data_IF_248645937831
#
_entry.id   IF_248645937831
#
_cell.length_a   1.000
_cell.length_b   1.000
_cell.length_c   1.000
_cell.angle_alpha   90.00
_cell.angle_beta   90.00
_cell.angle_gamma   90.00
#
_symmetry.space_group_name_H-M   'P 1'
#
loop_
_entity.id
_entity.type
_entity.pdbx_description
1 polymer ?
#
# COMPACT_ATOMS: atom_id res chain seq x y z
N UNK A 1 -0.51 -6.21 -1.33
CA UNK A 1 0.40 -6.34 -0.42
C UNK A 1 2.21 -6.13 -0.69
N UNK A 2 2.87 -5.44 0.09
CA UNK A 2 4.17 -5.84 0.26
C UNK A 2 5.08 -6.73 -1.32
N UNK A 3 4.31 -7.48 -1.14
CA UNK A 3 5.17 -9.02 -1.88
C UNK A 3 4.40 -9.60 -3.39
N UNK A 4 3.26 -8.14 -3.49
CA UNK A 4 2.36 -7.78 -4.74
C UNK A 4 3.54 -6.91 -5.64
N UNK A 5 4.62 -6.80 -5.44
CA UNK A 5 4.84 -5.41 -6.84
C UNK A 5 5.45 -5.72 -7.80
N UNK A 6 4.31 -6.26 -8.55
CA UNK A 6 4.96 -7.16 -10.19
C UNK A 6 5.17 -5.99 -11.15
N UNK A 7 5.64 -5.97 -12.10
CA UNK A 7 6.60 -5.05 -13.09
C UNK A 7 4.97 -4.74 -14.04
N UNK A 8 5.00 -3.18 -14.06
CA UNK A 8 3.48 -2.08 -14.14
C UNK A 8 3.15 -2.64 -15.45
N UNK A 9 4.12 -2.69 -16.61
CA UNK A 9 3.28 -3.62 -17.61
C UNK A 9 1.98 -5.12 -17.18
N UNK A 10 2.38 -5.02 -16.56
CA UNK A 10 1.51 -6.23 -16.40
C UNK A 10 0.24 -6.21 -15.74
N UNK A 11 0.23 -4.74 -15.61
CA UNK A 11 -1.08 -4.34 -14.54
C UNK A 11 -2.13 -4.22 -15.59
N UNK A 12 -3.22 -4.87 -15.48
CA UNK A 12 -4.51 -4.93 -16.26
C UNK A 12 -5.08 -3.51 -15.94
N UNK A 13 -5.56 -2.77 -17.23
CA UNK A 13 -6.17 -1.38 -17.12
C UNK A 13 -7.54 -0.69 -16.72
N UNK A 14 -8.08 -1.93 -16.51
CA UNK A 14 -9.63 -1.91 -16.17
C UNK A 14 -9.52 -1.91 -14.58
N UNK A 15 -9.25 -0.24 -14.47
CA UNK A 15 -9.34 -0.25 -12.91
C UNK A 15 -9.29 2.06 -13.04
N UNK A 16 -10.15 1.97 -12.01
CA UNK A 16 -9.86 3.57 -11.72
C UNK A 16 -8.58 4.03 -10.81
N UNK A 17 -8.10 3.95 -9.85
CA UNK A 17 -7.20 3.89 -9.02
C UNK A 17 -6.52 2.65 -7.92
N UNK A 18 -5.32 2.64 -7.64
CA UNK A 18 -4.84 1.73 -7.48
C UNK A 18 -4.52 2.31 -5.32
N UNK A 19 -5.01 1.34 -4.56
CA UNK A 19 -4.51 1.26 -3.23
C UNK A 19 -3.32 0.44 -2.76
N UNK A 20 -2.41 1.27 -1.61
CA UNK A 20 -1.08 0.69 -1.35
C UNK A 20 -1.50 1.17 0.39
N UNK A 21 -1.02 0.35 1.24
CA UNK A 21 -0.71 0.71 2.37
C UNK A 21 0.21 0.12 2.91
N UNK A 22 1.03 1.10 3.90
CA UNK A 22 2.22 0.22 5.10
C UNK A 22 1.78 -0.74 6.17
N UNK A 23 2.13 -1.76 6.66
CA UNK A 23 1.42 -2.44 7.23
C UNK A 23 2.13 -2.89 8.93
N UNK A 24 1.34 -2.52 9.76
CA UNK A 24 2.02 -2.18 11.34
C UNK A 24 2.39 -3.94 11.17
N UNK A 25 1.72 -4.66 11.47
CA UNK A 25 1.87 -6.19 11.94
C UNK A 25 2.80 -6.44 11.42
N UNK A 26 3.58 -6.25 9.60
CA UNK A 26 4.52 -6.49 9.23
C UNK A 26 6.04 -6.25 9.51
N UNK A 27 5.86 -4.98 10.46
CA UNK A 27 6.83 -4.24 11.23
C UNK A 27 6.78 -4.36 12.84
N UNK A 28 6.06 -5.01 13.43
CA UNK A 28 5.58 -4.94 14.45
C UNK A 28 5.56 -6.34 15.08
N UNK A 29 6.19 -7.83 14.39
CA UNK A 29 6.27 -8.73 14.06
C UNK A 29 7.57 -9.49 15.29
N UNK A 30 7.21 -10.12 16.20
CA UNK A 30 8.55 -10.34 17.14
C UNK A 30 9.73 -11.08 15.98
N UNK A 31 11.22 -10.51 16.09
CA UNK A 31 12.58 -11.51 15.34
C UNK A 31 12.09 -11.47 13.89
N UNK A 32 11.67 -10.29 13.31
CA UNK A 32 11.68 -9.17 12.15
C UNK A 32 12.97 -8.96 11.93
N UNK A 33 13.76 -9.13 10.90
CA UNK A 33 15.39 -8.80 10.91
C UNK A 33 14.76 -7.42 10.23
N UNK A 34 15.44 -6.24 10.84
CA UNK A 34 15.22 -4.28 10.46
C UNK A 34 15.34 -4.47 8.30
N UNK A 35 16.64 -5.12 8.42
CA UNK A 35 16.92 -4.82 6.65
C UNK A 35 15.61 -5.25 6.21
N UNK A 36 14.87 -6.44 6.87
CA UNK A 36 13.96 -7.29 5.34
C UNK A 36 12.81 -6.14 5.77
N UNK A 37 12.30 -5.55 6.67
CA UNK A 37 11.31 -4.58 7.17
C UNK A 37 11.41 -3.02 5.90
N UNK A 38 12.72 -2.60 6.30
CA UNK A 38 13.09 -1.28 5.50
C UNK A 38 12.83 -2.09 4.00
N UNK A 39 13.48 -3.13 3.76
CA UNK A 39 13.40 -3.98 2.19
C UNK A 39 12.10 -3.49 1.51
N UNK A 40 11.00 -4.04 2.45
CA UNK A 40 9.43 -4.45 1.76
C UNK A 40 9.22 -2.66 1.88
N UNK A 41 9.70 -1.90 2.96
CA UNK A 41 8.91 -0.14 3.03
C UNK A 41 9.74 0.79 1.86
N UNK A 42 10.94 -0.06 1.77
CA UNK A 42 11.64 0.97 0.55
C UNK A 42 11.44 0.43 -0.88
N UNK A 43 11.20 -1.06 -1.15
CA UNK A 43 10.22 -1.45 -2.46
C UNK A 43 9.04 -0.68 -2.40
N UNK A 44 7.65 -0.67 -1.72
CA UNK A 44 6.88 -0.15 -2.01
C UNK A 44 6.81 1.31 -1.80
N UNK A 45 7.56 2.06 -1.88
CA UNK A 45 7.88 3.63 -1.80
C UNK A 45 7.97 3.65 -3.26
N UNK A 46 9.24 3.07 -4.10
CA UNK A 46 9.82 3.26 -4.87
C UNK A 46 9.10 2.95 -5.94
N UNK A 47 8.01 1.68 -5.60
CA UNK A 47 6.99 1.25 -6.66
C UNK A 47 5.75 2.27 -6.56
N UNK A 48 5.40 2.87 -5.51
CA UNK A 48 4.40 3.92 -5.96
C UNK A 48 4.91 4.85 -6.51
N UNK A 49 6.29 5.54 -6.44
CA UNK A 49 6.51 6.98 -6.80
C UNK A 49 6.75 6.40 -8.86
N UNK A 50 7.21 5.23 -9.00
CA UNK A 50 6.54 4.87 -9.97
C UNK A 50 5.88 4.39 -11.00
N UNK A 51 4.67 4.22 -10.07
CA UNK A 51 3.05 3.96 -10.62
C UNK A 51 2.88 5.45 -10.63
N UNK A 52 2.77 6.66 -9.57
CA UNK A 52 2.59 7.65 -9.56
C UNK A 52 2.64 8.63 -11.22
N UNK A 53 3.42 7.83 -12.30
CA UNK A 53 3.53 8.58 -13.45
C UNK A 53 2.41 8.28 -14.19
N UNK A 54 1.79 7.22 -14.20
CA UNK A 54 0.57 6.95 -14.60
C UNK A 54 -0.98 6.63 -14.30
N UNK A 55 -0.84 6.19 -13.10
CA UNK A 55 -1.84 6.41 -11.85
C UNK A 55 -2.38 6.84 -11.10
N UNK A 56 -3.32 6.73 -10.70
CA UNK A 56 -4.24 7.72 -9.32
C UNK A 56 -3.63 6.57 -8.87
N UNK A 57 -3.48 7.02 -7.09
CA UNK A 57 -2.90 6.19 -6.12
C UNK A 57 -2.96 6.27 -5.16
N UNK A 58 -3.47 5.94 -4.17
CA UNK A 58 -3.96 6.12 -2.38
C UNK A 58 -2.64 5.05 -2.04
N UNK A 59 -1.93 5.72 -1.35
CA UNK A 59 -0.99 5.59 -0.77
C UNK A 59 -0.92 5.68 1.42
N UNK A 60 -1.28 5.00 1.67
CA UNK A 60 -1.29 5.08 3.63
C UNK A 60 0.05 4.88 3.93
N UNK A 61 1.38 5.89 4.22
CA UNK A 61 2.53 5.36 5.15
C UNK A 61 2.22 5.29 6.20
N UNK A 62 3.88 5.20 7.45
CA UNK A 62 4.05 5.15 8.05
C UNK A 62 3.53 5.64 9.17
N UNK A 63 3.59 7.31 9.25
CA UNK A 63 3.03 8.48 9.71
C UNK A 63 1.34 8.80 9.46
N UNK A 64 0.89 8.09 8.68
CA UNK A 64 -0.22 7.96 8.90
C UNK A 64 -1.29 7.46 10.11
N UNK A 65 -2.16 8.43 10.44
CA UNK A 65 -3.02 8.21 11.76
C UNK A 65 -3.68 6.59 12.16
N UNK A 66 -4.19 5.91 10.95
CA UNK A 66 -4.57 5.10 10.67
C UNK A 66 -2.98 3.65 10.80
N UNK A 67 -1.97 3.83 11.00
CA UNK A 67 -1.24 2.93 10.64
C UNK A 67 -1.08 1.48 11.19
N UNK A 68 -1.50 1.84 12.89
CA UNK A 68 -2.30 0.54 13.25
C UNK A 68 -3.30 -0.23 12.99
N UNK A 69 -3.88 0.42 12.09
CA UNK A 69 -5.43 -0.29 11.49
C UNK A 69 -4.96 -1.05 10.64
N UNK A 70 -5.66 -2.68 10.55
CA UNK A 70 -5.49 -3.75 9.49
C UNK A 70 -5.70 -2.84 8.04
N UNK A 71 -4.81 -3.73 6.85
CA UNK A 71 -5.48 -2.95 5.53
C UNK A 71 -7.21 -3.10 5.31
N UNK A 72 -7.30 -3.98 5.76
CA UNK A 72 -9.11 -4.12 5.22
C UNK A 72 -10.06 -2.69 5.73
N UNK A 73 -9.46 -2.41 7.23
CA UNK A 73 -10.15 -1.00 7.81
C UNK A 73 -9.49 -0.07 6.87
N UNK A 74 -8.04 -0.02 6.74
CA UNK A 74 -7.74 1.35 5.93
C UNK A 74 -8.43 1.41 4.64
N UNK A 75 -8.60 0.10 3.67
CA UNK A 75 -9.13 0.25 2.37
C UNK A 75 -10.93 0.51 2.92
N UNK A 76 -11.50 -0.11 3.79
CA UNK A 76 -12.87 0.19 4.14
C UNK A 76 -13.15 2.19 4.09
N UNK A 77 -12.33 2.66 5.15
CA UNK A 77 -12.33 3.56 5.27
C UNK A 77 -12.14 4.78 3.82
N UNK A 78 -11.00 4.47 2.90
CA UNK A 78 -11.17 5.23 1.90
C UNK A 78 -12.34 4.85 0.75
N UNK A 79 -12.84 3.72 0.81
CA UNK A 79 -14.31 3.59 -0.04
C UNK A 79 -15.33 4.13 0.89
N UNK A 80 -15.69 4.66 1.97
CA UNK A 80 -16.55 5.09 2.34
C UNK A 80 -16.46 6.33 2.32
N UNK A 81 -15.04 7.09 2.87
CA UNK A 81 -14.68 8.63 2.51
C UNK A 81 -14.72 9.11 0.66
N UNK A 82 -14.81 8.25 0.46
CA UNK A 82 -14.78 8.46 -1.50
C UNK A 82 -16.11 8.04 -1.97
N UNK A 83 -17.30 7.56 -0.96
CA UNK A 83 -18.45 7.08 -1.54
C UNK A 83 -18.07 6.11 -3.09
N UNK A 84 -17.26 4.95 -3.13
CA UNK A 84 -17.35 4.25 -4.17
C UNK A 84 -18.21 2.97 -4.07
N UNK A 85 -18.69 3.12 -5.13
CA UNK A 85 -19.85 2.53 -5.17
C UNK A 85 -19.34 0.68 -5.24
N UNK A 86 -19.95 -0.11 -4.90
CA UNK A 86 -20.14 -1.49 -5.28
C UNK A 86 -20.42 -2.19 -6.12
#
# INVERSE_FOLDING_TARGET
>A
MGNQLFPIKTIDKDFDEIFMAEDYDLCAKPKQHKLKILFFLSSMRSYRDELLKSYKINYIDINDESFKDSYLCKLKNIIEKRNIKN
#
